data_IF_444989006480
#
_entry.id   IF_444989006480
#
_cell.length_a   1.000
_cell.length_b   1.000
_cell.length_c   1.000
_cell.angle_alpha   90.00
_cell.angle_beta   90.00
_cell.angle_gamma   90.00
#
_symmetry.space_group_name_H-M   'P 1'
#
loop_
_entity.id
_entity.type
_entity.pdbx_description
1 polymer ?
#
# COMPACT_ATOMS: atom_id res chain seq x y z
N UNK A 1 -17.03 40.21 2.82
CA UNK A 1 -15.21 40.02 2.21
C UNK A 1 -15.44 38.54 2.08
N UNK A 2 -15.37 37.71 0.66
CA UNK A 2 -15.06 36.41 0.56
C UNK A 2 -13.56 35.72 1.58
N UNK A 3 -13.64 35.38 2.12
CA UNK A 3 -12.43 34.58 2.16
C UNK A 3 -11.87 33.78 1.34
N UNK A 4 -10.62 34.34 0.57
CA UNK A 4 -10.25 33.38 -0.17
C UNK A 4 -9.40 32.40 0.41
N UNK A 5 -9.90 30.89 0.15
CA UNK A 5 -9.25 29.71 0.31
C UNK A 5 -8.37 29.40 -0.70
N UNK A 6 -7.26 29.69 -1.02
CA UNK A 6 -6.27 29.29 -2.13
C UNK A 6 -4.82 29.54 -1.30
N UNK A 7 -4.26 28.20 -0.92
CA UNK A 7 -3.12 27.61 -0.62
C UNK A 7 -2.98 26.08 -0.64
N UNK A 8 -3.95 25.20 -1.46
CA UNK A 8 -3.91 24.00 -1.46
C UNK A 8 -2.52 23.79 -2.99
N UNK A 9 -1.59 23.69 -2.51
CA UNK A 9 -0.57 23.10 -3.69
C UNK A 9 -1.03 22.30 -4.57
N UNK A 10 -1.81 22.44 -5.49
CA UNK A 10 -1.73 21.56 -6.54
C UNK A 10 -0.50 20.69 -6.70
N UNK A 11 -0.78 19.21 -6.82
CA UNK A 11 0.63 18.83 -6.89
C UNK A 11 0.10 17.83 -8.20
N UNK A 12 1.25 18.13 -8.88
CA UNK A 12 1.82 17.88 -10.32
C UNK A 12 1.29 16.86 -10.61
N UNK A 13 1.12 16.22 -12.03
CA UNK A 13 0.92 14.88 -12.34
C UNK A 13 2.29 13.76 -11.98
N UNK A 14 3.51 14.44 -11.75
CA UNK A 14 4.59 13.32 -11.11
C UNK A 14 4.37 13.28 -10.18
N UNK A 15 4.24 14.60 -9.08
CA UNK A 15 4.37 14.39 -7.69
C UNK A 15 2.83 13.46 -7.15
N UNK A 16 1.36 13.26 -8.32
CA UNK A 16 0.77 12.83 -8.32
C UNK A 16 1.01 10.89 -8.18
N UNK A 17 1.67 10.74 -9.02
CA UNK A 17 2.38 9.33 -9.29
C UNK A 17 3.25 9.15 -7.98
N UNK A 18 3.87 9.78 -7.62
CA UNK A 18 4.60 9.54 -6.59
C UNK A 18 3.59 9.69 -5.20
N UNK A 19 2.35 10.01 -4.65
CA UNK A 19 1.82 9.47 -4.13
C UNK A 19 1.62 8.15 -3.62
N UNK A 20 2.36 7.30 -2.51
CA UNK A 20 2.29 6.42 -2.17
C UNK A 20 1.14 5.95 -1.13
N UNK A 21 0.60 5.46 -1.48
CA UNK A 21 -1.01 5.19 -0.36
C UNK A 21 -0.56 5.05 1.03
N UNK A 22 -1.72 6.25 1.44
CA UNK A 22 -1.51 6.28 2.86
C UNK A 22 -1.68 4.90 3.87
N UNK A 23 -1.70 4.20 3.78
CA UNK A 23 -2.38 2.61 4.49
C UNK A 23 -0.96 2.13 4.58
N UNK A 24 -1.81 0.96 5.73
CA UNK A 24 -0.41 0.01 6.47
C UNK A 24 0.12 -0.64 5.34
N UNK A 25 -0.13 -0.70 3.95
CA UNK A 25 0.48 -1.41 3.00
C UNK A 25 1.34 -0.31 1.96
N UNK A 26 1.99 1.13 2.67
CA UNK A 26 2.71 1.98 2.48
C UNK A 26 3.78 1.52 1.70
N UNK A 27 4.34 1.50 0.98
CA UNK A 27 6.05 0.70 0.39
C UNK A 27 5.88 -0.25 -0.06
N UNK A 28 4.67 -0.92 -0.32
CA UNK A 28 4.70 -2.32 -0.60
C UNK A 28 4.77 -2.54 -2.24
N UNK A 29 5.36 -2.92 -2.52
CA UNK A 29 5.77 -2.86 -4.21
C UNK A 29 5.70 -4.10 -4.95
N UNK A 30 5.12 -5.33 -4.21
CA UNK A 30 5.40 -6.67 -4.41
C UNK A 30 4.12 -7.29 -5.05
N UNK A 31 3.80 -8.33 -5.67
CA UNK A 31 2.81 -9.13 -6.00
C UNK A 31 1.71 -9.31 -4.84
N UNK A 32 0.66 -8.80 -5.36
CA UNK A 32 -0.65 -9.14 -3.98
C UNK A 32 -1.29 -10.47 -3.87
N UNK A 33 -0.66 -11.39 -4.72
CA UNK A 33 -1.41 -12.61 -4.90
C UNK A 33 -0.25 -13.67 -4.92
N UNK A 34 0.28 -14.41 -3.60
CA UNK A 34 1.58 -14.65 -3.57
C UNK A 34 1.78 -16.81 -2.95
N UNK A 35 2.60 -17.17 -3.13
CA UNK A 35 2.95 -18.79 -2.52
C UNK A 35 2.62 -18.48 -0.62
N UNK A 36 2.62 -19.91 -0.58
CA UNK A 36 3.12 -19.87 0.98
C UNK A 36 4.33 -19.38 1.42
N UNK A 37 5.24 -20.15 0.60
CA UNK A 37 6.85 -19.60 1.12
C UNK A 37 6.86 -17.68 0.58
N UNK A 38 6.33 -17.45 -0.10
CA UNK A 38 6.63 -16.00 -0.24
C UNK A 38 5.74 -14.95 0.55
N UNK A 39 4.87 -15.67 1.46
CA UNK A 39 3.76 -14.94 2.27
C UNK A 39 4.92 -14.99 3.61
N UNK A 40 5.31 -16.09 3.59
CA UNK A 40 6.11 -16.44 4.90
C UNK A 40 7.53 -15.43 4.99
N UNK A 41 8.09 -15.23 3.79
CA UNK A 41 9.08 -14.44 3.85
C UNK A 41 8.81 -12.88 3.78
N UNK A 42 7.67 -12.42 3.42
CA UNK A 42 7.34 -10.84 3.82
C UNK A 42 7.52 -10.24 5.16
N UNK A 43 8.15 -9.50 5.42
CA UNK A 43 7.61 -8.55 6.85
C UNK A 43 6.35 -7.92 7.34
N UNK A 44 6.14 -8.62 8.77
CA UNK A 44 4.80 -8.98 9.39
C UNK A 44 3.97 -7.58 8.69
N UNK A 45 4.52 -6.12 8.62
CA UNK A 45 4.08 -5.22 8.05
C UNK A 45 3.37 -5.24 6.71
N UNK A 46 3.93 -6.35 5.83
CA UNK A 46 2.88 -6.67 4.35
C UNK A 46 2.41 -7.87 4.77
N UNK A 47 2.37 -8.59 5.30
CA UNK A 47 1.67 -9.69 5.31
C UNK A 47 -0.26 -9.44 5.21
N UNK A 48 -0.59 -8.31 5.81
CA UNK A 48 -2.12 -8.38 5.52
C UNK A 48 -2.19 -7.84 4.25
N UNK A 49 -1.63 -7.44 3.51
CA UNK A 49 -1.30 -6.56 1.99
C UNK A 49 -1.28 -7.51 1.09
N UNK A 50 -1.32 -8.87 1.06
CA UNK A 50 -1.00 -10.17 0.34
C UNK A 50 -2.33 -11.10 0.39
N UNK A 51 -3.09 -11.65 -0.44
CA UNK A 51 -3.82 -12.85 -0.67
C UNK A 51 -2.74 -13.91 -0.71
N UNK A 52 -3.26 -14.79 0.23
CA UNK A 52 -2.22 -16.46 0.39
C UNK A 52 -3.71 -17.42 0.38
N UNK A 53 -3.13 -18.81 -0.11
CA UNK A 53 -4.21 -19.80 0.33
C UNK A 53 -4.27 -19.82 1.65
N UNK A 54 -5.73 -20.30 2.20
CA UNK A 54 -5.62 -21.13 3.91
C UNK A 54 -5.02 -22.01 3.90
N UNK A 55 -4.72 -22.81 2.91
CA UNK A 55 -3.25 -24.32 3.50
C UNK A 55 -2.71 -23.94 3.75
N UNK A 56 -1.84 -22.61 3.47
CA UNK A 56 -0.38 -22.12 4.04
C UNK A 56 -0.80 -22.20 5.91
N UNK A 57 -1.86 -22.14 6.48
CA UNK A 57 -1.88 -21.68 7.93
C UNK A 57 -2.16 -23.10 8.48
N UNK A 58 -1.55 -24.22 8.94
CA UNK A 58 -1.49 -25.09 9.92
C UNK A 58 -2.88 -25.17 11.07
N UNK A 59 -3.94 -25.84 10.94
CA UNK A 59 -4.92 -26.23 11.59
C UNK A 59 -4.44 -26.32 12.92
#
# INVERSE_FOLDING_TARGET
>A
MKKKFSTLKQLTKTEQRNIKGGGQCDGYTGPIVVTCEQYHNLPPQYQGCVLVSVDCFPR
#
